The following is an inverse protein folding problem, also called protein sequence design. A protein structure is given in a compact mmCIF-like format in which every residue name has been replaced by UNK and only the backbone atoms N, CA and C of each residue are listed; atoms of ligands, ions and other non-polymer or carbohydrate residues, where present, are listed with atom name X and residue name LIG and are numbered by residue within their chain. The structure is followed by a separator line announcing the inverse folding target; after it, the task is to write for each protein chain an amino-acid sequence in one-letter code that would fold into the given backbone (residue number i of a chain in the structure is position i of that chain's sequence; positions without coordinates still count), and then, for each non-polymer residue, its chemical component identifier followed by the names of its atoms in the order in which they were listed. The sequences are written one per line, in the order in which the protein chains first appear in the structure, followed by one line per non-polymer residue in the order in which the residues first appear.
data_IF_189819144449
#
_entry.id   IF_189819144449
#
_cell.length_a   1.000
_cell.length_b   1.000
_cell.length_c   1.000
_cell.angle_alpha   90.00
_cell.angle_beta   90.00
_cell.angle_gamma   90.00
#
_symmetry.space_group_name_H-M   'P 1'
#
loop_
_entity.id
_entity.type
_entity.pdbx_description
1 polymer ?
#
# COMPACT_ATOMS: atom_id res chain seq x y z
N UNK A 1 -9.38 23.64 -4.33
CA UNK A 1 -9.32 22.46 -5.36
C UNK A 1 -9.50 21.05 -4.40
N UNK A 2 -10.53 19.92 -5.20
CA UNK A 2 -11.09 18.50 -4.60
C UNK A 2 -10.21 17.48 -5.43
N UNK A 3 -8.95 17.10 -4.92
CA UNK A 3 -8.57 15.92 -5.95
C UNK A 3 -8.90 14.76 -5.51
N UNK A 4 -9.16 13.93 -6.19
CA UNK A 4 -9.06 12.58 -6.50
C UNK A 4 -7.76 11.56 -5.70
N UNK A 5 -8.32 11.16 -4.80
CA UNK A 5 -7.14 10.36 -3.76
C UNK A 5 -7.74 8.87 -4.20
N UNK A 6 -5.98 8.28 -4.41
CA UNK A 6 -6.62 6.61 -5.47
C UNK A 6 -5.46 5.72 -4.49
N UNK A 7 -6.09 4.99 -3.82
CA UNK A 7 -5.08 4.35 -3.00
C UNK A 7 -4.68 3.20 -3.42
N UNK A 8 -3.08 2.53 -3.61
CA UNK A 8 -3.13 1.14 -4.43
C UNK A 8 -2.60 0.97 -3.40
N UNK A 9 -2.78 -1.09 -3.26
CA UNK A 9 -2.19 -1.49 -2.15
C UNK A 9 -2.27 -3.16 -2.36
N UNK A 10 -2.06 -4.21 -1.81
CA UNK A 10 -1.47 -5.53 -1.91
C UNK A 10 -1.15 -6.12 -3.59
N UNK A 11 -1.52 -7.20 -3.73
CA UNK A 11 -0.63 -7.86 -4.79
C UNK A 11 -0.67 -6.94 -6.50
N UNK A 12 -1.46 -6.17 -6.71
CA UNK A 12 -1.69 -4.98 -7.68
C UNK A 12 0.09 -4.54 -8.07
N UNK A 13 0.62 -4.53 -7.21
CA UNK A 13 2.16 -3.64 -7.17
C UNK A 13 3.18 -4.56 -7.95
N UNK A 14 2.80 -6.14 -7.60
CA UNK A 14 3.43 -7.50 -8.13
C UNK A 14 3.29 -7.35 -9.19
N UNK A 15 2.07 -7.16 -10.22
CA UNK A 15 1.92 -7.20 -11.33
C UNK A 15 2.28 -6.43 -12.69
N UNK A 16 3.12 -6.02 -13.24
CA UNK A 16 3.74 -5.44 -14.45
C UNK A 16 2.28 -5.20 -14.93
N UNK A 17 1.71 -6.49 -15.73
CA UNK A 17 0.15 -6.04 -16.25
C UNK A 17 -1.03 -5.30 -15.90
N UNK A 18 -1.36 -5.15 -14.64
CA UNK A 18 -2.51 -5.24 -13.57
C UNK A 18 -1.76 -3.20 -13.75
N UNK A 19 -0.35 -2.96 -13.33
CA UNK A 19 0.11 -1.26 -13.63
C UNK A 19 0.00 -1.11 -15.05
N UNK A 20 0.39 -1.65 -15.93
CA UNK A 20 -0.11 -0.85 -16.99
C UNK A 20 -1.54 -0.31 -17.33
N UNK A 21 -2.45 -1.58 -17.46
CA UNK A 21 -4.23 -1.01 -17.84
C UNK A 21 -4.20 0.04 -16.26
N UNK A 22 -3.85 0.34 -15.26
CA UNK A 22 -3.83 1.04 -14.13
C UNK A 22 -3.94 2.43 -14.89
N UNK A 23 -1.75 2.36 -14.96
CA UNK A 23 -1.49 3.73 -15.26
C UNK A 23 -2.34 4.16 -16.55
N UNK A 24 -2.16 2.96 -17.95
CA UNK A 24 -3.34 3.61 -19.30
C UNK A 24 -4.55 4.39 -19.09
N UNK A 25 -5.47 3.85 -17.86
CA UNK A 25 -7.19 4.58 -17.59
C UNK A 25 -6.43 5.89 -16.48
N UNK A 26 -5.29 5.62 -16.03
CA UNK A 26 -5.30 7.09 -15.58
C UNK A 26 -4.67 8.28 -16.40
N UNK A 27 -3.94 7.99 -17.39
CA UNK A 27 -3.77 8.72 -18.60
C UNK A 27 -5.05 9.04 -19.25
N UNK A 28 -6.33 8.08 -19.83
CA UNK A 28 -7.38 8.80 -20.42
C UNK A 28 -8.19 9.47 -19.30
N UNK A 29 -7.99 9.15 -17.76
CA UNK A 29 -8.67 10.48 -17.03
C UNK A 29 -8.45 11.26 -17.05
N UNK A 30 -7.30 11.45 -16.94
CA UNK A 30 -6.44 13.20 -17.08
C UNK A 30 -6.44 13.81 -18.43
N UNK A 31 -6.59 13.43 -19.64
CA UNK A 31 -7.00 13.89 -20.75
C UNK A 31 -8.29 14.22 -20.86
N UNK A 32 -9.53 13.71 -20.12
CA UNK A 32 -11.12 14.03 -19.98
C UNK A 32 -11.29 14.89 -18.69
N UNK A 33 -10.19 15.18 -17.73
CA UNK A 33 -10.84 15.52 -16.51
C UNK A 33 -9.73 16.44 -15.67
N UNK A 34 -10.12 17.48 -15.38
CA UNK A 34 -9.44 18.30 -14.96
C UNK A 34 -8.76 18.09 -13.09
N UNK A 35 -10.00 16.83 -12.67
CA UNK A 35 -9.93 17.08 -11.33
C UNK A 35 -8.39 16.30 -11.02
N UNK A 36 -7.79 17.15 -9.85
CA UNK A 36 -6.10 16.61 -9.74
C UNK A 36 -6.61 15.24 -8.79
N UNK A 37 -4.97 14.03 -9.85
CA UNK A 37 -5.33 12.96 -9.05
C UNK A 37 -4.15 13.05 -8.10
N UNK A 38 -4.08 11.98 -6.92
CA UNK A 38 -3.11 11.78 -5.84
C UNK A 38 -3.06 10.12 -5.97
N UNK A 39 -2.12 9.77 -5.93
CA UNK A 39 -1.98 8.47 -5.49
C UNK A 39 -1.12 8.42 -4.52
N UNK A 40 -1.81 7.59 -3.61
CA UNK A 40 -0.74 6.86 -2.51
C UNK A 40 -1.07 5.33 -2.39
N UNK A 41 0.29 4.69 -2.23
CA UNK A 41 0.67 3.51 -1.89
C UNK A 41 1.27 2.76 -0.41
N UNK A 42 0.89 1.83 -0.44
CA UNK A 42 1.58 0.73 0.58
C UNK A 42 2.86 0.61 0.31
N UNK A 43 3.79 0.27 1.06
CA UNK A 43 4.87 -0.57 1.27
C UNK A 43 5.02 -1.22 1.37
N UNK A 44 3.81 -2.32 1.97
CA UNK A 44 4.01 -3.79 2.64
C UNK A 44 5.04 -4.76 2.25
N UNK A 45 4.67 -5.03 0.71
CA UNK A 45 5.29 -6.00 -0.12
C UNK A 45 7.03 -5.80 0.32
N UNK A 46 7.58 -4.49 0.02
CA UNK A 46 8.78 -4.10 0.13
C UNK A 46 9.21 -4.10 1.41
N UNK A 47 8.27 -3.95 2.57
CA UNK A 47 8.76 -3.87 4.10
C UNK A 47 9.10 -5.49 4.01
N UNK A 48 8.18 -5.98 4.28
CA UNK A 48 8.27 -7.29 4.18
C UNK A 48 9.33 -8.24 3.69
N UNK A 49 9.93 -8.35 3.04
CA UNK A 49 11.19 -8.46 1.82
C UNK A 49 12.40 -7.77 2.81
N UNK A 50 12.11 -6.39 2.84
CA UNK A 50 13.65 -5.95 3.41
C UNK A 50 13.69 -6.83 5.03
N UNK A 51 12.95 -7.16 5.79
CA UNK A 51 12.87 -7.51 7.31
C UNK A 51 13.12 -8.93 7.26
N UNK A 52 12.57 -9.69 6.15
CA UNK A 52 13.43 -11.14 5.97
C UNK A 52 14.62 -10.63 5.60
N UNK A 53 15.34 -10.02 4.61
CA UNK A 53 16.69 -9.67 4.26
C UNK A 53 17.39 -9.52 5.94
N UNK A 54 17.18 -8.68 6.80
CA UNK A 54 17.67 -8.16 7.79
C UNK A 54 17.72 -9.18 8.92
N UNK A 55 16.89 -10.28 8.89
CA UNK A 55 16.24 -11.42 9.91
C UNK A 55 15.61 -10.65 10.81
N UNK A 56 14.39 -9.93 10.95
CA UNK A 56 13.93 -9.11 11.21
C UNK A 56 12.94 -9.92 11.63
N UNK A 57 11.84 -10.11 13.15
CA UNK A 57 10.70 -10.76 13.42
C UNK A 57 9.58 -9.12 12.90
N UNK A 58 8.58 -9.50 12.35
CA UNK A 58 7.20 -9.14 11.80
C UNK A 58 6.22 -9.45 12.10
N UNK A 59 6.04 -8.60 13.01
CA UNK A 59 4.28 -9.00 13.43
C UNK A 59 3.18 -7.80 12.88
N UNK A 60 2.09 -8.68 12.52
CA UNK A 60 0.98 -8.54 11.81
C UNK A 60 0.05 -8.06 13.00
N UNK A 61 -0.24 -6.80 12.87
CA UNK A 61 -2.09 -6.51 13.83
C UNK A 61 -3.22 -7.03 13.15
N UNK A 62 -3.40 -7.95 13.41
CA UNK A 62 -4.77 -8.44 12.58
C UNK A 62 -6.03 -7.92 13.02
N UNK A 63 -6.45 -6.90 12.06
CA UNK A 63 -8.04 -6.22 12.32
C UNK A 63 -8.83 -7.31 12.40
N UNK A 64 -10.36 -7.17 13.59
CA UNK A 64 -10.94 -7.73 13.56
C UNK A 64 -11.95 -7.63 11.94
N UNK A 65 -12.19 -8.68 11.54
CA UNK A 65 -12.85 -8.56 10.39
C UNK A 65 -14.12 -7.84 10.12
N UNK A 66 -14.47 -6.76 10.02
CA UNK A 66 -15.36 -5.76 10.39
C UNK A 66 -15.31 -4.63 8.84
N UNK A 67 -16.01 -5.46 7.87
CA UNK A 67 -16.42 -4.37 6.98
C UNK A 67 -15.01 -3.73 6.24
N UNK A 68 -14.44 -4.53 5.33
CA UNK A 68 -13.23 -3.77 4.51
C UNK A 68 -13.18 -3.39 3.45
N UNK A 69 -13.32 -1.96 3.36
CA UNK A 69 -13.29 -1.08 2.52
C UNK A 69 -11.61 -0.94 2.64
N UNK A 70 -10.65 -1.72 2.16
CA UNK A 70 -9.30 -1.47 1.35
C UNK A 70 -8.39 -1.18 2.93
N UNK A 71 -7.96 -1.79 4.21
CA UNK A 71 -6.72 -1.74 4.67
C UNK A 71 -5.37 -1.71 4.74
N UNK A 72 -4.51 -0.62 4.63
CA UNK A 72 -3.31 -0.90 4.62
C UNK A 72 -2.56 -1.68 5.56
N UNK A 73 -2.08 -2.68 5.56
CA UNK A 73 -0.94 -3.34 6.67
C UNK A 73 -0.43 -2.37 7.31
N UNK A 74 -0.76 -1.37 8.60
CA UNK A 74 0.71 -0.42 9.34
C UNK A 74 1.40 -1.81 9.67
N UNK A 75 2.63 -1.32 9.49
CA UNK A 75 3.90 -2.14 10.75
C UNK A 75 3.79 -1.27 11.55
N UNK A 76 4.10 -2.08 12.70
CA UNK A 76 3.94 -1.36 14.33
C UNK A 76 5.30 -2.40 14.73
N UNK A 77 6.68 -1.33 14.32
CA UNK A 77 7.90 -1.62 14.83
C UNK A 77 8.19 -1.91 16.61
N UNK A 78 8.27 -3.22 16.96
CA UNK A 78 8.52 -3.75 18.44
C UNK A 78 9.62 -3.20 18.82
N UNK A 79 9.50 -2.25 19.38
CA UNK A 79 10.77 -1.91 20.15
C UNK A 79 11.19 -2.61 21.24
N UNK A 80 12.14 -3.91 21.06
CA UNK A 80 12.36 -5.18 21.86
C UNK A 80 13.24 -4.16 23.26
N UNK A 81 12.35 -4.13 24.08
CA UNK A 81 13.12 -3.73 25.54
C UNK A 81 13.80 -4.65 25.97
N UNK A 82 15.24 -4.26 25.82
CA UNK A 82 16.68 -5.28 26.62
C UNK A 82 15.90 -5.25 28.24
N UNK A 83 15.01 -6.04 29.17
CA UNK A 83 14.48 -5.92 30.14
C UNK A 83 15.00 -7.48 30.93
N UNK A 84 16.26 -7.08 31.88
CA UNK A 84 16.58 -7.55 32.83
C UNK A 84 17.61 -9.54 32.14
#
# INVERSE_FOLDING_TARGET
MNPLIIKLGGVLLDSEEALERLFSALVNYRESHQRPLVIVHGGGCVVDELMKGLNLPVEKEKWPAGDASGSDKHYHRSTGGNGK
#
